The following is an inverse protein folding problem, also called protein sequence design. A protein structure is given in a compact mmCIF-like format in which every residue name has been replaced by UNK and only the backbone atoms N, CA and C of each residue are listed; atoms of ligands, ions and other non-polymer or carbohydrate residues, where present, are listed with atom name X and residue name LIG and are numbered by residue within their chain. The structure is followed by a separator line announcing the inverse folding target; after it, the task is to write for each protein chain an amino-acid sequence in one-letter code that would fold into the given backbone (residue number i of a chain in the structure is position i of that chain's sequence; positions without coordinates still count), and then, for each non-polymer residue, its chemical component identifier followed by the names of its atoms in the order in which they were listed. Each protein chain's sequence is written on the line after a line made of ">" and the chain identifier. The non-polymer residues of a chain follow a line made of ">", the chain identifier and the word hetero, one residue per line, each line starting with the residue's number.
data_IF_485371424318
#
_entry.id   IF_485371424318
#
_cell.length_a   1.000
_cell.length_b   1.000
_cell.length_c   1.000
_cell.angle_alpha   90.00
_cell.angle_beta   90.00
_cell.angle_gamma   90.00
#
_symmetry.space_group_name_H-M   'P 1'
#
loop_
_entity.id
_entity.type
_entity.pdbx_description
1 polymer ?
#
# COMPACT_ATOMS: atom_id res chain seq x y z
N UNK A 1 5.52 -2.30 2.50
CA UNK A 1 3.91 -2.19 3.05
C UNK A 1 3.76 -1.94 4.56
N UNK A 2 4.36 -3.34 5.51
CA UNK A 2 4.94 -3.96 6.74
C UNK A 2 5.74 -2.50 7.33
N UNK A 3 6.98 -2.03 6.64
CA UNK A 3 7.73 -1.11 7.11
C UNK A 3 7.06 0.42 7.27
N UNK A 4 6.28 0.42 5.91
CA UNK A 4 5.72 1.60 5.81
C UNK A 4 4.71 1.97 6.82
N UNK A 5 3.70 0.83 7.18
CA UNK A 5 3.19 1.14 8.30
C UNK A 5 4.13 1.85 9.47
N UNK A 6 4.71 0.54 9.70
CA UNK A 6 5.50 0.80 11.09
C UNK A 6 6.07 2.26 11.15
N UNK A 7 6.82 2.91 10.23
CA UNK A 7 7.09 3.97 10.57
C UNK A 7 6.25 5.24 10.48
N UNK A 8 4.87 5.12 9.84
CA UNK A 8 4.24 5.93 9.98
C UNK A 8 4.01 6.07 11.53
N UNK A 9 3.81 5.03 12.66
CA UNK A 9 3.42 4.52 13.41
C UNK A 9 4.42 5.25 14.13
N UNK A 10 5.60 5.04 14.03
CA UNK A 10 6.89 5.45 14.67
C UNK A 10 6.70 7.47 14.44
N UNK A 11 6.48 7.93 13.58
CA UNK A 11 6.86 9.33 13.23
C UNK A 11 5.10 10.03 14.10
N UNK A 12 4.49 9.25 14.77
CA UNK A 12 2.85 9.48 15.69
C UNK A 12 2.34 10.13 14.48
N UNK A 13 2.35 9.44 13.52
CA UNK A 13 0.79 9.79 12.32
C UNK A 13 -0.49 8.74 12.41
N UNK A 14 -1.66 9.88 13.00
CA UNK A 14 -3.05 9.19 13.00
C UNK A 14 -3.40 8.72 11.64
N UNK A 15 -2.88 9.50 10.06
CA UNK A 15 -3.29 8.66 9.12
C UNK A 15 -2.56 8.52 8.35
N UNK A 16 -2.72 7.18 7.17
CA UNK A 16 -1.93 6.48 6.30
C UNK A 16 -2.91 6.43 5.02
N UNK A 17 -2.22 6.99 3.96
CA UNK A 17 -3.13 6.75 2.27
C UNK A 17 -2.04 5.82 2.06
N UNK A 18 -2.30 4.46 1.34
CA UNK A 18 -1.94 3.22 0.89
C UNK A 18 -2.08 3.50 -0.84
N UNK A 19 -1.66 3.55 -1.61
CA UNK A 19 -1.98 3.23 -3.37
C UNK A 19 -2.60 1.16 -2.70
N UNK A 20 -3.87 1.10 -3.36
CA UNK A 20 -4.05 -0.02 -3.75
C UNK A 20 -4.02 -0.31 -5.25
N UNK A 21 -2.07 -0.52 -4.88
CA UNK A 21 -1.44 -0.37 -6.69
C UNK A 21 -1.85 -2.02 -7.09
N UNK A 22 -1.72 -1.75 -8.54
CA UNK A 22 -2.21 -2.78 -9.28
C UNK A 22 -0.54 -3.28 -9.42
N UNK A 23 -0.05 -4.23 -10.51
CA UNK A 23 1.24 -4.47 -11.22
C UNK A 23 2.08 -3.57 -11.98
N UNK A 24 0.77 -2.11 -12.68
CA UNK A 24 1.64 -1.67 -12.77
C UNK A 24 3.43 -1.49 -13.73
N UNK A 25 4.30 -0.67 -13.46
CA UNK A 25 5.64 -0.72 -13.71
C UNK A 25 6.09 -1.90 -13.48
N UNK A 26 5.77 -2.62 -12.24
CA UNK A 26 6.55 -3.63 -11.32
C UNK A 26 6.03 -5.01 -11.74
N UNK A 27 5.34 -5.33 -12.68
CA UNK A 27 4.34 -6.44 -13.47
C UNK A 27 4.32 -7.25 -11.74
N UNK A 28 3.82 -6.88 -10.59
CA UNK A 28 3.34 -7.88 -9.58
C UNK A 28 1.92 -8.08 -9.78
N UNK A 29 1.81 -8.93 -9.67
CA UNK A 29 -0.02 -9.95 -10.04
C UNK A 29 -0.81 -9.05 -8.76
N UNK A 30 -2.17 -8.86 -9.69
CA UNK A 30 -3.15 -8.14 -9.01
C UNK A 30 -3.51 -8.37 -7.54
N UNK A 31 -3.81 -9.63 -8.05
CA UNK A 31 -5.14 -10.27 -6.79
C UNK A 31 -3.33 -10.31 -5.22
N UNK A 32 -2.78 -11.04 -5.69
CA UNK A 32 -1.16 -11.39 -4.91
C UNK A 32 -0.87 -10.05 -4.07
N UNK A 33 -1.28 -9.01 -4.89
CA UNK A 33 -0.55 -7.19 -4.53
C UNK A 33 -1.98 -7.04 -3.28
N UNK A 34 -3.00 -7.07 -3.59
CA UNK A 34 -4.25 -6.64 -2.68
C UNK A 34 -4.20 -7.72 -1.31
N UNK A 35 -3.82 -8.96 -1.77
CA UNK A 35 -4.24 -10.10 -0.27
C UNK A 35 -2.85 -9.42 0.13
N UNK A 36 -0.91 -9.21 -0.18
CA UNK A 36 -0.07 -8.89 0.63
C UNK A 36 0.15 -7.23 1.20
N UNK A 37 -1.10 -6.55 0.61
CA UNK A 37 -1.65 -5.47 1.06
C UNK A 37 -2.76 -5.95 2.71
N UNK A 38 -3.75 -6.11 2.32
CA UNK A 38 -4.77 -6.12 3.27
C UNK A 38 -4.16 -7.41 4.34
N UNK A 39 -3.12 -8.65 4.06
CA UNK A 39 -2.42 -9.37 4.99
C UNK A 39 -1.59 -8.10 5.57
N UNK A 40 -0.66 -7.32 5.19
CA UNK A 40 0.22 -7.01 6.12
C UNK A 40 -0.82 -5.71 7.21
N UNK A 41 -1.98 -4.71 6.40
CA UNK A 41 -2.80 -3.99 7.16
C UNK A 41 -3.10 -5.24 8.64
N UNK A 42 -3.83 -5.90 8.43
CA UNK A 42 -4.15 -7.24 9.34
C UNK A 42 -3.23 -7.61 10.44
N UNK A 43 -2.50 -7.80 9.99
CA UNK A 43 -1.23 -8.15 10.83
C UNK A 43 -0.17 -6.83 11.74
N UNK A 44 -0.21 -5.66 11.20
CA UNK A 44 -0.18 -4.77 11.46
C UNK A 44 -1.48 -4.65 12.60
N UNK A 45 -2.86 -4.56 12.86
CA UNK A 45 -3.87 -4.25 13.27
C UNK A 45 -3.57 -5.31 15.07
N UNK A 46 -3.27 -6.80 14.53
CA UNK A 46 -3.48 -7.71 15.32
C UNK A 46 -1.85 -7.37 16.51
N UNK A 47 -1.04 -7.07 15.89
CA UNK A 47 0.27 -6.65 16.39
C UNK A 47 0.69 -5.55 17.05
N UNK A 48 -0.42 -4.54 17.29
CA UNK A 48 -0.08 -3.34 17.73
C UNK A 48 -1.61 -2.77 18.83
N UNK A 49 -1.00 -2.74 20.48
CA UNK A 49 -2.09 -2.89 21.73
C UNK A 49 -2.09 -1.34 21.37
N UNK A 50 -0.85 -0.21 20.91
CA UNK A 50 -1.38 1.20 21.57
C UNK A 50 -1.15 1.60 20.26
N UNK A 51 -1.52 1.84 18.93
CA UNK A 51 -1.03 2.73 17.55
C UNK A 51 -1.46 3.86 17.71
N UNK A 52 -0.50 5.25 17.49
CA UNK A 52 -1.21 6.28 17.17
C UNK A 52 -1.91 5.92 15.68
N UNK A 53 -1.89 5.47 14.78
CA UNK A 53 -2.42 5.22 13.93
C UNK A 53 -3.97 4.36 13.36
N UNK A 54 -4.91 5.32 13.40
CA UNK A 54 -6.40 5.13 13.73
C UNK A 54 -7.22 5.31 12.41
N UNK A 55 -6.15 5.95 11.09
CA UNK A 55 -6.87 5.38 9.99
C UNK A 55 -5.86 4.79 8.60
N UNK A 56 -6.00 3.55 8.09
CA UNK A 56 -5.48 3.41 7.03
C UNK A 56 -6.86 3.87 5.45
N UNK A 57 -6.13 4.31 4.78
CA UNK A 57 -6.90 4.56 3.56
C UNK A 57 -6.40 3.93 2.38
N UNK A 58 -7.11 2.68 1.63
CA UNK A 58 -6.62 2.39 0.67
C UNK A 58 -7.26 3.13 -0.72
N UNK A 59 -6.19 3.31 -1.74
CA UNK A 59 -7.08 4.18 -2.24
C UNK A 59 -6.26 3.47 -4.04
N UNK A 60 -7.39 3.73 -5.11
CA UNK A 60 -7.00 3.32 -6.23
C UNK A 60 -7.90 4.13 -7.29
N UNK A 61 -7.46 4.09 -8.04
CA UNK A 61 -8.46 5.55 -9.24
C UNK A 61 -8.77 4.33 -10.54
N UNK A 62 -9.27 3.18 -10.31
CA UNK A 62 -9.55 2.21 -11.21
C UNK A 62 -9.87 1.19 -10.94
N UNK A 63 -11.33 0.58 -11.13
CA UNK A 63 -12.53 -0.21 -10.78
C UNK A 63 -11.98 -1.60 -10.37
N UNK A 64 -11.29 -2.43 -11.45
CA UNK A 64 -10.69 -3.55 -10.89
C UNK A 64 -9.97 -3.45 -9.66
N UNK A 65 -8.99 -3.13 -9.52
CA UNK A 65 -8.29 -2.59 -8.48
C UNK A 65 -9.05 -2.34 -7.45
N UNK A 66 -9.88 -1.65 -7.17
CA UNK A 66 -10.34 -1.17 -5.52
C UNK A 66 -11.44 -2.60 -5.85
N UNK A 67 -11.84 -3.18 -6.38
CA UNK A 67 -12.57 -4.45 -6.31
C UNK A 67 -11.83 -5.90 -5.72
N UNK A 68 -10.76 -5.74 -5.69
CA UNK A 68 -9.63 -6.65 -5.80
C UNK A 68 -9.16 -6.01 -4.42
N UNK A 69 -8.89 -5.36 -4.25
CA UNK A 69 -8.56 -4.80 -2.47
C UNK A 69 -9.62 -4.81 -1.63
N UNK A 70 -10.96 -4.48 -1.85
CA UNK A 70 -12.29 -4.76 -1.28
C UNK A 70 -12.29 -6.57 -1.13
N UNK A 71 -11.98 -7.03 -2.22
CA UNK A 71 -12.04 -8.43 -1.35
C UNK A 71 -10.94 -8.95 -0.78
N UNK A 72 -10.04 -8.65 -1.54
CA UNK A 72 -8.57 -9.03 -0.46
C UNK A 72 -8.53 -8.60 1.55
N UNK A 73 -9.39 -7.41 1.53
CA UNK A 73 -9.47 -6.84 3.00
C UNK A 73 -10.69 -7.47 3.44
N UNK A 74 -12.06 -8.03 2.55
CA UNK A 74 -12.77 -8.42 3.29
C UNK A 74 -12.86 -10.43 3.84
N UNK A 75 -11.69 -10.80 2.98
CA UNK A 75 -11.26 -12.36 3.21
C UNK A 75 -10.34 -11.93 4.80
N UNK A 76 -9.45 -11.14 4.46
CA UNK A 76 -8.30 -11.11 5.84
C UNK A 76 -9.14 -10.28 6.59
N UNK A 77 -10.38 -9.84 6.86
CA UNK A 77 -10.56 -9.22 8.03
C UNK A 77 -12.31 -10.08 8.23
N UNK A 78 -11.77 -11.01 7.62
CA UNK A 78 -13.36 -11.55 7.61
C UNK A 78 -13.28 -13.13 9.00
N UNK A 79 -13.01 -12.47 10.27
CA UNK A 79 -13.14 -13.01 11.26
C UNK A 79 -14.08 -14.19 11.19
N UNK A 80 -13.85 -15.49 10.88
CA UNK A 80 -14.61 -17.17 11.55
C UNK A 80 -15.79 -16.55 11.40
N UNK A 81 -16.27 -16.28 10.61
CA UNK A 81 -18.08 -16.15 10.78
C UNK A 81 -18.72 -16.78 9.34
N UNK A 82 -18.06 -18.15 9.09
CA UNK A 82 -19.48 -19.14 8.74
C UNK A 82 -20.89 -18.91 9.76
N UNK A 83 -21.57 -17.60 10.01
CA UNK A 83 -22.82 -17.43 10.25
C UNK A 83 -23.48 -16.22 10.24
N UNK A 84 -24.34 -15.86 8.89
CA UNK A 84 -25.56 -15.08 9.27
C UNK A 84 -25.28 -13.93 7.89
N UNK A 85 -25.93 -14.57 7.16
CA UNK A 85 -26.54 -13.81 6.00
C UNK A 85 -26.35 -12.26 5.17
N UNK A 86 -25.90 -12.40 4.03
CA UNK A 86 -26.90 -12.17 3.20
C UNK A 86 -27.34 -10.31 3.16
N UNK A 87 -27.18 -9.68 2.75
CA UNK A 87 -27.51 -8.77 1.71
C UNK A 87 -27.55 -7.27 0.78
N UNK A 88 -27.64 -7.94 -0.10
CA UNK A 88 -28.07 -6.29 -1.17
C UNK A 88 -26.44 -5.64 -1.45
N UNK A 89 -26.23 -5.76 -2.55
CA UNK A 89 -25.45 -4.60 -3.83
C UNK A 89 -26.50 -3.50 -3.71
N UNK A 90 -26.39 -1.73 -3.65
CA UNK A 90 -27.01 -0.90 -4.11
C UNK A 90 -25.55 -0.22 -5.05
N UNK A 91 -25.59 0.18 -6.03
CA UNK A 91 -25.04 0.96 -6.37
C UNK A 91 -24.55 2.24 -6.50
N UNK A 92 -23.82 2.60 -5.32
CA UNK A 92 -23.39 4.35 -6.13
C UNK A 92 -22.19 4.65 -4.84
N UNK A 93 -20.93 4.52 -5.36
CA UNK A 93 -19.70 5.40 -5.09
C UNK A 93 -18.99 4.11 -4.39
N UNK A 94 -18.26 3.34 -4.63
CA UNK A 94 -17.56 1.76 -3.77
C UNK A 94 -16.63 3.10 -2.35
N UNK A 95 -17.11 3.24 -1.52
CA UNK A 95 -16.67 4.00 -0.54
C UNK A 95 -16.43 2.81 0.68
N UNK A 96 -15.84 2.00 1.14
CA UNK A 96 -16.18 0.81 1.83
C UNK A 96 -15.41 1.30 3.09
N UNK A 97 -15.81 1.62 4.58
CA UNK A 97 -15.30 1.98 5.70
C UNK A 97 -15.48 0.54 6.83
N UNK A 98 -14.35 0.19 7.03
CA UNK A 98 -14.35 -1.44 8.79
C UNK A 98 -13.80 -0.42 9.24
N UNK A 99 -13.85 -1.18 10.56
CA UNK A 99 -13.43 -0.84 11.93
C UNK A 99 -12.78 -2.26 12.39
N UNK A 100 -11.75 -2.69 12.64
CA UNK A 100 -11.17 -3.37 13.50
C UNK A 100 -11.35 -3.58 14.65
N UNK A 101 -11.38 -4.50 15.50
CA UNK A 101 -11.40 -5.02 16.88
C UNK A 101 -10.86 -4.15 18.19
N UNK A 102 -9.44 -3.77 17.30
CA UNK A 102 -8.45 -2.41 17.73
C UNK A 102 -8.88 -0.81 17.68
N UNK A 103 -10.05 -1.11 16.83
CA UNK A 103 -10.10 0.40 16.72
C UNK A 103 -9.54 1.09 15.32
N UNK A 104 -8.92 0.61 14.54
CA UNK A 104 -8.25 1.01 13.63
C UNK A 104 -9.76 0.76 12.20
N UNK A 105 -9.32 2.35 11.90
CA UNK A 105 -10.73 2.37 10.34
C UNK A 105 -9.98 1.97 9.12
N UNK A 106 -10.00 1.26 8.30
CA UNK A 106 -9.60 1.03 7.44
C UNK A 106 -10.84 1.66 5.97
N UNK A 107 -10.16 2.81 5.14
CA UNK A 107 -11.27 3.47 4.24
C UNK A 107 -11.07 2.85 2.57
N UNK A 108 -11.73 2.06 2.39
CA UNK A 108 -11.36 1.47 0.53
C UNK A 108 -11.88 2.86 -0.29
N UNK A 109 -11.47 3.35 -1.24
CA UNK A 109 -12.37 4.11 -1.99
C UNK A 109 -11.72 4.07 -3.27
N UNK A 110 -12.57 4.48 -4.52
CA UNK A 110 -12.18 4.66 -5.79
C UNK A 110 -11.91 6.05 -5.76
N UNK A 111 -10.72 6.93 -6.66
CA UNK A 111 -9.91 8.31 -6.57
C UNK A 111 -8.49 8.55 -6.83
N UNK A 112 -8.13 8.97 -6.63
CA UNK A 112 -5.95 9.48 -6.72
C UNK A 112 -5.96 9.36 -5.38
N UNK A 113 -4.91 9.35 -5.55
CA UNK A 113 -4.30 8.95 -4.32
C UNK A 113 -3.56 10.24 -3.51
N UNK A 114 -2.62 11.36 -4.48
CA UNK A 114 -2.74 12.90 -4.35
C UNK A 114 -4.04 13.60 -3.84
N UNK A 115 -4.95 12.83 -3.91
CA UNK A 115 -6.58 13.58 -3.43
C UNK A 115 -6.81 13.45 -2.20
N UNK A 116 -6.18 12.65 -1.60
CA UNK A 116 -6.21 11.96 -0.06
C UNK A 116 -5.58 13.07 1.15
N UNK A 117 -7.08 13.17 1.84
CA UNK A 117 -6.21 13.64 3.02
C UNK A 117 -6.26 12.78 3.97
N UNK A 118 -4.61 12.77 4.04
CA UNK A 118 -4.29 11.91 5.52
C UNK A 118 -2.40 12.63 5.74
N UNK A 119 -1.68 11.88 6.80
CA UNK A 119 -0.88 12.88 7.51
C UNK A 119 0.57 11.93 6.21
N UNK A 120 0.44 11.08 6.12
CA UNK A 120 1.19 10.49 5.02
C UNK A 120 0.58 9.52 3.96
N UNK A 121 1.10 9.64 2.87
CA UNK A 121 1.01 8.67 1.89
C UNK A 121 2.41 8.01 1.16
N UNK A 122 1.67 7.02 1.41
CA UNK A 122 2.47 5.89 0.52
C UNK A 122 2.91 5.94 -0.78
N UNK A 123 4.20 6.38 -1.28
CA UNK A 123 4.58 6.15 -2.78
C UNK A 123 5.20 4.81 -3.19
N UNK A 124 5.41 4.38 -4.17
CA UNK A 124 5.83 3.22 -4.56
C UNK A 124 6.53 3.47 -5.75
N UNK A 125 8.10 3.53 -5.71
CA UNK A 125 9.60 3.51 -6.69
C UNK A 125 10.19 2.48 -6.82
N UNK A 126 10.94 2.92 -8.14
CA UNK A 126 11.80 2.19 -8.76
C UNK A 126 13.47 2.50 -7.63
N UNK A 127 14.80 2.09 -7.50
CA UNK A 127 15.86 1.97 -7.09
C UNK A 127 16.26 3.18 -7.54
N UNK A 128 15.96 3.87 -8.91
CA UNK A 128 16.81 4.70 -8.97
C UNK A 128 15.85 5.93 -9.16
N UNK A 129 15.36 6.05 -7.89
CA UNK A 129 14.78 7.08 -7.47
C UNK A 129 13.56 8.14 -8.56
N UNK A 130 13.55 7.68 -9.60
CA UNK A 130 12.96 8.76 -10.79
C UNK A 130 11.40 8.69 -10.39
N UNK A 131 11.15 9.50 -9.74
CA UNK A 131 9.55 9.73 -9.54
C UNK A 131 8.61 10.15 -10.72
N UNK A 132 9.05 10.24 -11.89
CA UNK A 132 8.26 10.57 -13.10
C UNK A 132 7.80 8.90 -13.89
N UNK A 133 8.63 7.86 -13.26
CA UNK A 133 8.39 6.43 -13.58
C UNK A 133 7.17 5.83 -12.60
N UNK A 134 6.08 5.40 -13.58
CA UNK A 134 4.65 4.65 -13.11
C UNK A 134 3.79 5.63 -12.83
N UNK A 135 2.35 5.41 -12.75
CA UNK A 135 0.80 6.17 -12.82
C UNK A 135 1.29 6.46 -11.44
N UNK A 136 1.10 5.91 -10.21
CA UNK A 136 1.10 6.37 -9.07
C UNK A 136 2.42 7.34 -8.25
N UNK A 137 3.51 6.99 -8.78
CA UNK A 137 4.73 8.20 -8.38
C UNK A 137 4.37 9.34 -9.29
N UNK A 138 3.96 9.33 -10.66
CA UNK A 138 3.81 10.48 -11.59
C UNK A 138 2.86 11.39 -11.15
N UNK A 139 1.57 11.15 -10.52
CA UNK A 139 0.45 11.63 -9.96
C UNK A 139 0.93 12.26 -8.87
N UNK A 140 2.16 11.69 -7.42
CA UNK A 140 2.41 12.23 -6.42
C UNK A 140 3.45 13.41 -6.82
N UNK A 141 3.96 12.90 -7.53
CA UNK A 141 5.32 14.09 -8.38
C UNK A 141 4.27 15.54 -8.84
N UNK A 142 3.74 14.91 -9.77
CA UNK A 142 2.84 16.26 -10.30
C UNK A 142 2.24 17.03 -9.26
N UNK A 143 1.20 16.79 -8.23
CA UNK A 143 0.50 17.17 -7.00
C UNK A 143 1.66 17.84 -5.85
N UNK A 144 2.88 16.84 -5.97
CA UNK A 144 3.76 17.54 -4.50
C UNK A 144 4.99 19.11 -5.31
N UNK A 145 5.03 18.98 -6.60
CA UNK A 145 5.96 20.19 -7.34
C UNK A 145 7.41 18.84 -7.42
N UNK A 146 8.05 19.73 -8.41
CA UNK A 146 9.48 18.93 -8.61
C UNK A 146 10.27 19.00 -7.29
N UNK A 147 10.30 19.47 -6.03
CA UNK A 147 10.95 19.80 -5.14
C UNK A 147 11.15 18.16 -4.48
N UNK A 148 9.76 17.22 -4.60
CA UNK A 148 9.96 16.45 -4.12
C UNK A 148 10.89 14.90 -5.03
N UNK A 149 10.92 15.30 -5.99
CA UNK A 149 12.20 14.66 -7.27
C UNK A 149 13.86 15.13 -6.31
N UNK A 150 13.95 16.16 -6.37
CA UNK A 150 15.04 16.71 -5.20
C UNK A 150 15.23 16.45 -4.22
N UNK A 151 13.94 16.18 -3.44
CA UNK A 151 14.87 15.97 -2.04
C UNK A 151 14.67 13.94 -1.75
N UNK A 152 13.90 13.39 -2.98
CA UNK A 152 14.21 11.84 -2.33
C UNK A 152 15.93 12.05 -3.00
N UNK A 153 16.02 12.15 -4.08
CA UNK A 153 17.47 12.15 -4.60
C UNK A 153 18.30 12.33 -3.57
N UNK A 154 18.10 13.17 -2.55
CA UNK A 154 19.69 13.26 -1.43
C UNK A 154 19.32 12.64 -0.34
N UNK A 155 18.15 11.84 -0.16
CA UNK A 155 18.15 10.69 0.23
C UNK A 155 18.83 9.40 0.10
N UNK A 156 19.67 9.22 -1.00
CA UNK A 156 20.44 8.16 -1.52
C UNK A 156 22.24 8.77 -1.72
N UNK A 157 22.67 8.02 -0.60
CA UNK A 157 24.12 8.68 -0.78
C UNK A 157 24.79 8.07 -2.23
N UNK A 158 24.37 7.19 -2.56
CA UNK A 158 25.01 6.89 -3.87
C UNK A 158 23.75 7.00 -5.04
N UNK A 159 22.69 7.43 -5.66
CA UNK A 159 22.04 7.99 -6.32
C UNK A 159 21.11 6.40 -6.15
N UNK A 160 21.47 5.36 -6.15
CA UNK A 160 20.25 4.16 -5.22
C UNK A 160 20.13 3.98 -4.21
N UNK A 161 18.68 3.33 -4.32
CA UNK A 161 18.10 2.98 -2.88
C UNK A 161 17.85 1.29 -3.21
N UNK A 162 18.00 0.49 -2.11
CA UNK A 162 17.98 -0.84 -1.99
C UNK A 162 16.14 -1.64 -2.30
N UNK A 163 16.03 -2.65 -2.63
CA UNK A 163 14.74 -2.96 -2.66
C UNK A 163 14.46 -3.31 -1.22
N UNK A 164 13.29 -2.58 -1.09
CA UNK A 164 12.63 -2.70 0.76
C UNK A 164 12.93 -1.53 0.91
N UNK A 165 13.58 -0.87 1.38
CA UNK A 165 13.61 0.61 1.32
C UNK A 165 12.40 1.06 1.69
N UNK A 166 12.36 2.27 2.99
CA UNK A 166 11.48 2.53 2.82
C UNK A 166 12.04 4.14 3.44
N UNK A 167 11.77 5.46 2.21
CA UNK A 167 12.62 6.66 2.40
C UNK A 167 11.39 7.81 2.48
N UNK A 168 11.90 8.50 3.41
CA UNK A 168 10.72 9.67 4.13
C UNK A 168 11.62 10.80 3.21
N UNK A 169 9.80 11.54 3.47
CA UNK A 169 10.45 13.31 2.64
C UNK A 169 9.06 14.00 3.54
N UNK A 170 8.93 15.22 3.24
CA UNK A 170 7.75 15.95 2.93
C UNK A 170 7.31 16.47 1.95
N UNK A 171 6.10 16.28 1.26
CA UNK A 171 5.46 15.76 0.64
C UNK A 171 4.82 16.96 -0.36
N UNK A 172 5.74 18.82 0.32
CA UNK A 172 5.39 19.71 -0.31
C UNK A 172 4.15 20.24 -0.75
N UNK A 173 3.63 20.69 -1.43
CA UNK A 173 2.29 21.01 -2.01
C UNK A 173 0.93 19.99 -1.58
N UNK A 174 1.79 18.63 -1.10
CA UNK A 174 0.33 17.77 -0.80
C UNK A 174 -0.20 17.94 0.65
N UNK A 175 0.49 18.62 1.33
CA UNK A 175 0.39 18.79 2.78
C UNK A 175 0.43 17.75 3.63
N UNK A 176 0.79 16.67 3.33
CA UNK A 176 1.19 15.11 4.04
C UNK A 176 2.61 15.13 3.71
N UNK A 177 3.03 14.23 4.13
CA UNK A 177 4.32 13.80 4.08
C UNK A 177 4.38 12.51 3.53
N UNK A 178 5.36 12.04 2.39
CA UNK A 178 5.36 10.90 1.67
C UNK A 178 6.61 9.69 2.13
N UNK A 179 6.07 8.89 1.97
CA UNK A 179 6.88 7.53 2.72
C UNK A 179 7.04 6.74 1.23
N UNK A 180 8.46 7.12 0.66
CA UNK A 180 8.69 6.22 -0.79
C UNK A 180 9.10 5.01 -0.67
N UNK A 181 8.56 3.82 -0.91
CA UNK A 181 8.48 2.55 -0.95
C UNK A 181 9.25 1.85 -1.96
N UNK A 182 10.39 1.27 -1.61
CA UNK A 182 11.76 0.95 -3.08
C UNK A 182 11.12 -0.47 -3.41
N UNK A 183 10.40 -0.94 -4.57
CA UNK A 183 9.95 -1.57 -4.69
C UNK A 183 10.30 -2.63 -6.21
N UNK A 184 10.89 -3.90 -6.08
CA UNK A 184 11.59 -4.60 -7.09
C UNK A 184 10.47 -4.93 -8.16
N UNK A 185 10.94 -5.33 -9.59
CA UNK A 185 10.19 -6.16 -10.57
C UNK A 185 9.66 -6.82 -9.95
N UNK A 186 8.42 -7.49 -10.37
CA UNK A 186 7.85 -8.87 -10.26
C UNK A 186 8.97 -10.15 -11.41
N UNK A 187 9.49 -11.16 -10.57
CA UNK A 187 10.13 -12.23 -10.73
C UNK A 187 9.68 -13.38 -10.67
N UNK A 188 8.33 -13.73 -10.71
CA UNK A 188 7.73 -14.67 -10.80
C UNK A 188 7.55 -15.05 -9.00
N UNK A 189 7.91 -14.00 -7.93
CA UNK A 189 8.42 -14.50 -6.77
C UNK A 189 9.50 -15.42 -6.34
N UNK A 190 10.22 -15.07 -7.12
CA UNK A 190 11.90 -15.50 -6.72
C UNK A 190 12.85 -14.17 -6.58
N UNK A 191 13.68 -14.80 -6.53
CA UNK A 191 14.79 -13.66 -6.22
C UNK A 191 14.83 -12.16 -5.69
N UNK A 192 14.67 -11.12 -6.07
CA UNK A 192 14.71 -9.73 -5.32
C UNK A 192 12.70 -9.72 -4.81
N UNK A 193 12.08 -10.19 -5.45
CA UNK A 193 10.24 -9.73 -4.86
C UNK A 193 9.88 -10.72 -3.33
N UNK A 194 10.61 -12.02 -3.66
CA UNK A 194 10.66 -12.22 -2.19
C UNK A 194 11.32 -11.42 -0.93
N UNK A 195 12.11 -10.49 -1.42
CA UNK A 195 12.64 -9.90 -0.21
C UNK A 195 11.89 -9.07 0.43
N UNK A 196 11.22 -8.36 -0.78
CA UNK A 196 10.28 -6.98 -0.11
C UNK A 196 8.28 -7.52 0.04
N UNK A 197 8.45 -9.00 -0.70
CA UNK A 197 7.09 -9.42 -0.63
C UNK A 197 6.63 -10.68 0.41
N UNK A 198 7.19 -10.14 1.96
CA UNK A 198 7.20 -12.18 2.44
C UNK A 198 5.91 -13.02 1.78
N UNK A 199 4.55 -12.65 1.81
CA UNK A 199 3.28 -13.12 1.40
C UNK A 199 3.19 -13.97 0.81
N UNK A 200 4.25 -13.33 -0.73
CA UNK A 200 4.75 -14.32 -1.70
C UNK A 200 5.34 -15.81 -1.62
N UNK A 201 6.05 -15.83 -0.84
CA UNK A 201 6.79 -17.17 -0.28
C UNK A 201 6.08 -17.93 0.24
N UNK A 202 4.70 -17.78 0.94
CA UNK A 202 3.91 -19.11 1.26
C UNK A 202 2.96 -19.72 -0.44
N UNK A 203 3.23 -18.62 -1.38
CA UNK A 203 2.29 -18.78 -2.69
C UNK A 203 3.71 -19.72 -3.62
N UNK A 204 4.51 -19.03 -3.64
CA UNK A 204 5.47 -19.62 -4.53
C UNK A 204 6.20 -21.17 -4.09
N UNK A 205 5.87 -21.60 -2.68
CA UNK A 205 5.93 -23.09 -2.04
C UNK A 205 4.97 -23.75 -2.75
N UNK A 206 3.74 -23.38 -3.04
CA UNK A 206 2.40 -24.21 -3.11
C UNK A 206 2.10 -24.29 -4.62
N UNK A 207 2.97 -23.26 -5.55
CA UNK A 207 2.92 -23.47 -7.24
C UNK A 207 4.20 -24.50 -7.74
N UNK A 208 5.10 -24.95 -6.38
CA UNK A 208 6.06 -25.42 -6.96
C UNK A 208 5.47 -27.40 -7.13
N UNK A 209 5.02 -27.73 -5.80
CA UNK A 209 4.71 -28.74 -5.34
C UNK A 209 3.54 -29.93 -6.57
N UNK A 210 3.18 -29.16 -7.94
CA UNK A 210 2.93 -29.87 -8.93
C UNK A 210 3.52 -30.39 -10.25
N UNK A 211 4.36 -31.10 -10.33
CA UNK A 211 4.56 -31.79 -11.73
C UNK A 211 5.25 -33.51 -11.32
#
# INVERSE_FOLDING_TARGET
>A
MKKSLTLAQQNGCASIAIPAVSSGIFGFPLQLCAETIAKSVRDHCEGSHRSSLTKIHLVNNDDKTVQAMTQAVSEAFAERQLQILSQRRSSSKIEQRRHTKEGLKIVLSKGNIEDVSTKVIVNTISQDLDLSQGAVSKAILQAAGHELQSAIRQKARRGMAEYGDVLHTPGFHLGSEVLHTVCPPWDNGTGQAQQVWPAVQASCQQGQTSL
#
